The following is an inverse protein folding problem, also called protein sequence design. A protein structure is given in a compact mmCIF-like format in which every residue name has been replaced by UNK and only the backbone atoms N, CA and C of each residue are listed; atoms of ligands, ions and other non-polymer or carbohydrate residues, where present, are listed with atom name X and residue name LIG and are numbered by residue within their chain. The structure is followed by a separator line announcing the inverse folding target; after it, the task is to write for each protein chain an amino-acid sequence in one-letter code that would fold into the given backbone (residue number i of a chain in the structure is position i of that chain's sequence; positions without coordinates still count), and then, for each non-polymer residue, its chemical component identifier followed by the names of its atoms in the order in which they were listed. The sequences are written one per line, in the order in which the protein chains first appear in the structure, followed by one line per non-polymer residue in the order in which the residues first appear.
data_IF_350901259646
#
_entry.id   IF_350901259646
#
_cell.length_a   1.000
_cell.length_b   1.000
_cell.length_c   1.000
_cell.angle_alpha   90.00
_cell.angle_beta   90.00
_cell.angle_gamma   90.00
#
_symmetry.space_group_name_H-M   'P 1'
#
loop_
_entity.id
_entity.type
_entity.pdbx_description
1 polymer ?
#
# COMPACT_ATOMS: atom_id res chain seq x y z
N UNK A 1 12.92 33.17 32.07
CA UNK A 1 12.29 33.10 31.02
C UNK A 1 10.65 33.07 31.72
N UNK A 2 10.44 34.22 31.48
CA UNK A 2 8.50 34.06 32.02
C UNK A 2 7.66 32.73 32.14
N UNK A 3 7.43 32.17 33.23
CA UNK A 3 6.10 31.23 33.37
C UNK A 3 5.18 31.50 32.80
N UNK A 4 4.26 31.34 31.87
CA UNK A 4 3.18 31.58 31.30
C UNK A 4 2.41 31.39 32.76
N UNK A 5 1.43 32.52 32.48
CA UNK A 5 0.56 32.78 33.44
C UNK A 5 -0.28 31.25 34.06
N UNK A 6 -0.89 31.04 35.30
CA UNK A 6 -1.30 29.81 35.62
C UNK A 6 -2.67 29.96 34.89
N UNK A 7 -3.26 31.03 35.34
CA UNK A 7 -4.80 30.83 34.62
C UNK A 7 -4.92 30.40 33.38
N UNK A 8 -3.90 31.10 32.17
CA UNK A 8 -3.87 30.72 31.35
C UNK A 8 -3.91 29.20 30.71
N UNK A 9 -2.67 28.56 31.51
CA UNK A 9 -2.19 27.39 31.33
C UNK A 9 -3.78 26.55 31.70
N UNK A 10 -3.94 26.93 32.48
CA UNK A 10 -5.58 26.07 32.95
C UNK A 10 -6.32 25.91 32.13
N UNK A 11 -6.48 27.28 31.16
CA UNK A 11 -7.62 27.97 30.11
C UNK A 11 -7.17 26.62 28.97
N UNK A 12 -6.19 26.70 29.17
CA UNK A 12 -5.60 25.99 27.60
C UNK A 12 -5.87 24.28 28.43
N UNK A 13 -5.33 23.83 29.61
CA UNK A 13 -5.40 22.82 30.05
C UNK A 13 -7.24 22.01 29.44
N UNK A 14 -8.06 23.04 29.80
CA UNK A 14 -9.69 23.19 29.97
C UNK A 14 -10.12 23.06 28.61
N UNK A 15 -9.46 24.14 27.84
CA UNK A 15 -9.87 23.44 26.39
C UNK A 15 -9.00 22.34 25.67
N UNK A 16 -8.43 21.95 26.09
CA UNK A 16 -7.41 20.72 25.00
C UNK A 16 -8.79 19.26 26.75
N UNK A 17 -9.11 19.74 27.65
CA UNK A 17 -9.98 18.56 27.92
C UNK A 17 -11.44 18.45 27.75
N UNK A 18 -12.14 19.53 26.71
CA UNK A 18 -13.39 19.82 26.52
C UNK A 18 -13.54 18.91 25.30
N UNK A 19 -15.01 18.73 25.20
CA UNK A 19 -15.54 17.88 24.39
C UNK A 19 -14.87 18.75 23.15
N UNK A 20 -14.88 20.20 22.37
CA UNK A 20 -14.38 20.83 21.48
C UNK A 20 -13.21 20.24 20.96
N UNK A 21 -12.35 19.53 21.43
CA UNK A 21 -11.57 18.73 20.44
C UNK A 21 -12.32 17.37 19.96
N UNK A 22 -12.65 17.15 18.85
CA UNK A 22 -13.14 15.96 18.26
C UNK A 22 -11.85 15.23 17.81
N UNK A 23 -11.83 14.33 19.01
CA UNK A 23 -10.63 13.05 18.67
C UNK A 23 -11.02 13.08 17.21
N UNK A 24 -10.17 12.41 16.17
CA UNK A 24 -10.67 11.82 15.09
C UNK A 24 -10.98 10.46 14.67
N UNK A 25 -11.91 10.24 13.98
CA UNK A 25 -12.25 8.75 14.11
C UNK A 25 -11.49 7.78 14.34
N UNK A 26 -11.77 6.65 14.52
CA UNK A 26 -10.87 5.46 15.06
C UNK A 26 -11.17 4.98 12.77
N UNK A 27 -10.10 4.24 12.60
CA UNK A 27 -9.49 4.09 11.40
C UNK A 27 -10.69 3.18 10.46
N UNK A 28 -11.56 2.51 11.43
CA UNK A 28 -12.79 1.44 11.29
C UNK A 28 -14.06 2.19 11.07
N UNK A 29 -14.00 3.17 11.31
CA UNK A 29 -14.81 4.52 11.20
C UNK A 29 -15.15 4.86 10.12
N UNK A 30 -14.14 5.06 9.26
CA UNK A 30 -13.98 5.28 8.02
C UNK A 30 -14.18 4.07 6.88
N UNK A 31 -14.69 3.12 7.16
CA UNK A 31 -15.51 2.05 6.41
C UNK A 31 -16.82 2.04 6.60
N UNK A 32 -17.57 1.89 5.28
CA UNK A 32 -19.42 2.03 5.10
C UNK A 32 -19.41 0.80 4.68
N UNK A 33 -19.53 -0.21 5.97
CA UNK A 33 -19.67 -1.66 5.45
C UNK A 33 -21.50 -2.08 5.84
N UNK A 34 -21.71 -2.70 4.89
CA UNK A 34 -23.38 -2.93 5.21
C UNK A 34 -23.85 -3.83 6.30
N UNK A 35 -24.92 -3.35 7.22
CA UNK A 35 -25.37 -4.10 8.19
C UNK A 35 -25.85 -5.45 7.60
N UNK A 36 -26.00 -6.44 8.77
CA UNK A 36 -26.70 -7.80 8.08
C UNK A 36 -26.02 -8.58 7.32
N UNK A 37 -24.88 -8.73 7.38
CA UNK A 37 -23.79 -9.86 6.25
C UNK A 37 -23.80 -10.97 6.61
N UNK A 38 -23.52 -11.94 6.05
CA UNK A 38 -22.91 -13.73 6.27
C UNK A 38 -21.78 -13.58 7.26
N UNK A 39 -21.76 -14.57 7.92
CA UNK A 39 -20.72 -14.62 8.73
C UNK A 39 -19.28 -14.43 8.09
N UNK A 40 -19.50 -14.89 6.55
CA UNK A 40 -18.28 -15.15 5.75
C UNK A 40 -17.83 -13.74 5.47
N UNK A 41 -18.52 -13.03 4.98
CA UNK A 41 -18.62 -11.38 5.15
C UNK A 41 -18.15 -10.40 6.14
N UNK A 42 -18.80 -10.65 6.87
CA UNK A 42 -17.98 -10.13 8.35
C UNK A 42 -17.04 -10.16 8.19
N UNK A 43 -16.39 -12.00 8.50
CA UNK A 43 -14.75 -12.09 8.86
C UNK A 43 -14.41 -11.21 7.42
N UNK A 44 -14.75 -11.68 6.00
CA UNK A 44 -14.16 -10.37 5.42
C UNK A 44 -13.89 -9.15 5.66
N UNK A 45 -15.02 -8.20 5.82
CA UNK A 45 -14.69 -6.67 6.43
C UNK A 45 -14.16 -6.56 7.88
N UNK A 46 -14.03 -7.26 8.24
CA UNK A 46 -13.29 -7.00 9.82
C UNK A 46 -11.17 -7.47 9.75
N UNK A 47 -11.07 -7.95 8.40
CA UNK A 47 -9.62 -8.25 8.37
C UNK A 47 -9.41 -7.10 7.70
N UNK A 48 -10.41 -6.20 6.88
CA UNK A 48 -10.48 -5.14 6.02
C UNK A 48 -10.04 -4.13 7.41
N UNK A 49 -10.65 -4.25 8.60
CA UNK A 49 -10.99 -2.99 9.25
C UNK A 49 -9.56 -2.68 10.03
N UNK A 50 -9.08 -4.17 10.28
CA UNK A 50 -7.41 -4.45 10.92
C UNK A 50 -6.98 -4.09 9.79
N UNK A 51 -7.08 -3.82 9.00
CA UNK A 51 -5.89 -3.76 7.73
C UNK A 51 -5.80 -2.32 8.11
N UNK A 52 -6.79 -1.56 7.88
CA UNK A 52 -7.08 0.02 8.06
C UNK A 52 -6.62 0.42 8.93
N UNK A 53 -6.71 0.00 9.95
CA UNK A 53 -6.36 0.06 11.49
C UNK A 53 -4.63 0.37 12.31
N UNK A 54 -4.17 -0.62 11.21
CA UNK A 54 -3.06 -1.35 10.99
C UNK A 54 -1.95 -0.01 10.20
N UNK A 55 -2.53 -0.13 9.00
CA UNK A 55 -1.81 0.84 8.02
C UNK A 55 -2.03 2.24 8.46
N UNK A 56 -2.95 2.73 9.60
CA UNK A 56 -3.00 4.07 10.24
C UNK A 56 -2.07 4.29 11.20
N UNK A 57 -1.64 2.71 11.81
CA UNK A 57 -0.54 3.32 12.75
C UNK A 57 -1.05 3.72 13.78
N UNK A 58 -0.69 3.10 14.90
CA UNK A 58 -0.74 3.71 16.63
C UNK A 58 0.57 3.62 17.46
N UNK A 59 1.44 4.45 17.78
CA UNK A 59 2.52 4.26 18.91
C UNK A 59 1.99 4.73 20.42
N UNK A 60 1.71 4.07 21.10
CA UNK A 60 1.37 4.46 22.61
C UNK A 60 -0.39 5.18 22.21
N UNK A 61 -1.03 4.46 21.12
CA UNK A 61 -2.30 5.29 21.31
C UNK A 61 -2.31 6.32 20.34
N UNK A 62 -1.02 7.00 20.07
CA UNK A 62 -0.79 8.33 19.50
C UNK A 62 -0.64 7.76 17.24
N UNK A 63 -1.51 8.97 16.61
CA UNK A 63 -1.15 7.60 14.86
C UNK A 63 0.14 8.20 14.69
N UNK A 64 0.32 7.35 14.27
CA UNK A 64 2.18 7.21 13.29
C UNK A 64 2.18 7.38 11.86
N UNK A 65 0.72 7.44 11.15
CA UNK A 65 0.58 7.18 10.00
C UNK A 65 -0.23 8.37 9.62
N UNK A 66 -0.55 9.14 9.56
CA UNK A 66 -1.25 10.61 8.85
C UNK A 66 -1.39 10.63 7.85
N UNK A 67 -0.31 10.48 7.04
CA UNK A 67 -0.79 10.18 6.02
C UNK A 67 -2.30 9.10 5.40
N UNK A 68 -2.01 7.94 5.44
CA UNK A 68 -2.53 6.50 5.16
C UNK A 68 -4.20 7.22 5.99
N UNK A 69 -4.19 7.58 7.68
CA UNK A 69 -5.49 8.15 7.76
C UNK A 69 -6.41 9.05 7.14
N UNK A 70 -5.52 10.34 6.70
CA UNK A 70 -6.39 11.31 5.53
C UNK A 70 -6.44 10.49 4.37
N UNK A 71 -6.24 9.30 4.09
CA UNK A 71 -6.19 8.42 2.70
C UNK A 71 -8.02 8.29 2.93
N UNK A 72 -7.96 7.03 4.12
CA UNK A 72 -9.00 6.50 4.74
C UNK A 72 -10.34 7.39 5.05
N UNK A 73 -9.82 8.53 5.40
CA UNK A 73 -11.02 9.77 5.59
C UNK A 73 -11.27 10.49 4.31
N UNK A 74 -10.86 10.52 3.24
CA UNK A 74 -10.99 11.01 2.17
C UNK A 74 -11.96 10.62 1.20
N UNK A 75 -11.47 9.00 0.94
CA UNK A 75 -12.27 7.84 0.59
C UNK A 75 -13.72 7.67 1.56
N UNK A 76 -13.79 8.03 2.69
CA UNK A 76 -15.15 7.76 2.94
C UNK A 76 -15.76 9.29 2.69
N UNK A 77 -15.14 10.40 2.85
CA UNK A 77 -16.39 11.36 2.08
C UNK A 77 -16.87 11.27 0.22
N UNK A 78 -15.83 10.48 -0.51
CA UNK A 78 -16.50 10.31 -1.54
C UNK A 78 -17.17 9.23 -1.79
N UNK A 79 -17.17 8.24 -0.71
CA UNK A 79 -18.24 7.23 -0.92
C UNK A 79 -19.32 7.81 0.03
N UNK A 80 -19.34 8.68 0.63
CA UNK A 80 -20.76 9.50 1.54
C UNK A 80 -21.18 10.19 0.12
N UNK A 81 -20.93 10.83 -0.51
CA UNK A 81 -21.28 12.05 -1.57
C UNK A 81 -21.83 10.91 -2.88
N UNK A 82 -21.08 10.03 -3.10
CA UNK A 82 -22.03 9.05 -3.74
C UNK A 82 -22.62 7.99 -3.49
N UNK A 83 -23.25 8.17 -2.47
CA UNK A 83 -24.10 6.93 -2.18
C UNK A 83 -23.18 5.18 -1.78
N UNK A 84 -22.00 5.34 -1.69
CA UNK A 84 -21.18 4.02 -2.17
C UNK A 84 -20.64 3.22 -1.00
N UNK A 85 -20.82 1.86 -0.79
CA UNK A 85 -19.98 0.90 0.28
C UNK A 85 -19.73 0.36 -0.07
N UNK A 86 -18.58 -0.30 1.02
CA UNK A 86 -17.38 -1.44 0.58
C UNK A 86 -17.00 -2.20 -0.17
N UNK A 87 -18.67 -3.00 -1.04
CA UNK A 87 -19.20 -3.97 -1.87
C UNK A 87 -18.58 -2.91 -3.09
N UNK A 88 -18.75 -1.65 -3.31
CA UNK A 88 -19.11 -0.90 -4.35
C UNK A 88 -17.58 -0.62 -4.53
N UNK A 89 -16.47 -0.17 -3.40
CA UNK A 89 -15.34 0.10 -3.58
C UNK A 89 -14.10 -1.54 -3.98
N UNK A 90 -14.61 -2.46 -3.50
CA UNK A 90 -14.10 -3.98 -3.74
C UNK A 90 -14.23 -3.97 -5.23
N UNK A 91 -15.73 -3.67 -5.86
CA UNK A 91 -15.96 -4.15 -6.95
C UNK A 91 -15.28 -3.07 -8.38
N UNK A 92 -15.00 -1.69 -7.54
CA UNK A 92 -14.04 -1.17 -8.86
C UNK A 92 -12.93 -1.20 -8.33
N UNK A 93 -12.08 -1.47 -7.06
CA UNK A 93 -11.04 -1.34 -7.54
C UNK A 93 -10.90 -3.00 -8.23
N UNK A 94 -11.68 -4.31 -8.01
CA UNK A 94 -11.36 -5.63 -8.57
C UNK A 94 -11.57 -5.12 -10.42
N UNK A 95 -12.14 -4.33 -10.91
CA UNK A 95 -12.59 -4.18 -12.40
C UNK A 95 -10.97 -3.24 -12.72
N UNK A 96 -10.62 -1.80 -11.76
CA UNK A 96 -9.46 -1.70 -12.18
C UNK A 96 -8.30 -2.20 -12.17
N UNK A 97 -8.26 -3.36 -11.76
CA UNK A 97 -6.78 -4.28 -11.47
C UNK A 97 -6.98 -4.95 -13.18
N UNK A 98 -8.33 -5.76 -13.16
CA UNK A 98 -8.56 -6.24 -14.90
C UNK A 98 -8.09 -5.87 -15.42
N UNK A 99 -8.61 -4.06 -15.54
CA UNK A 99 -7.47 -3.42 -16.47
C UNK A 99 -6.20 -2.93 -16.53
N UNK A 100 -5.61 -3.24 -15.34
CA UNK A 100 -4.25 -3.24 -15.35
C UNK A 100 -3.66 -4.36 -16.09
N UNK A 101 -4.39 -5.70 -15.42
CA UNK A 101 -4.18 -7.08 -15.95
C UNK A 101 -4.15 -6.44 -18.00
N UNK A 102 -5.15 -6.09 -17.99
CA UNK A 102 -5.31 -5.86 -19.80
C UNK A 102 -4.22 -5.08 -20.66
N UNK A 103 -3.73 -4.33 -19.38
CA UNK A 103 -2.77 -2.97 -19.80
C UNK A 103 -1.38 -3.93 -20.19
N UNK A 104 -1.03 -4.73 -19.35
CA UNK A 104 0.30 -5.72 -19.28
C UNK A 104 0.34 -6.07 -19.99
N UNK A 105 -0.80 -7.15 -20.81
CA UNK A 105 -1.10 -8.24 -21.57
C UNK A 105 -0.87 -7.11 -22.94
N UNK A 106 -0.75 -5.93 -23.29
CA UNK A 106 -0.80 -5.08 -24.43
C UNK A 106 1.02 -4.34 -24.35
N UNK A 107 0.94 -5.05 -23.25
CA UNK A 107 2.69 -4.01 -23.20
C UNK A 107 2.63 -2.36 -22.42
N UNK A 108 1.72 -2.32 -22.26
CA UNK A 108 1.40 -0.82 -21.27
C UNK A 108 1.76 -0.46 -19.98
N UNK A 109 3.41 -1.06 -19.63
CA UNK A 109 3.40 -1.80 -18.63
C UNK A 109 3.48 0.18 -17.42
N UNK A 110 3.43 1.41 -17.70
CA UNK A 110 3.60 2.34 -16.82
C UNK A 110 1.76 2.64 -16.78
N UNK A 111 0.91 2.47 -17.80
CA UNK A 111 -0.87 2.74 -17.84
C UNK A 111 -1.21 1.30 -16.14
N UNK A 112 -0.32 0.30 -16.68
CA UNK A 112 -0.75 -0.78 -15.74
C UNK A 112 -0.29 -0.66 -14.79
N UNK A 113 0.80 -0.26 -14.60
CA UNK A 113 1.10 0.04 -12.76
C UNK A 113 0.14 1.88 -12.16
N UNK A 114 -0.43 2.39 -13.12
CA UNK A 114 -1.32 3.27 -12.80
C UNK A 114 -2.56 2.77 -12.34
N UNK A 115 -3.01 1.76 -13.11
CA UNK A 115 -4.33 0.97 -12.74
C UNK A 115 -3.95 0.43 -11.48
N UNK A 116 -3.17 -0.51 -11.09
CA UNK A 116 -2.67 -1.37 -10.32
C UNK A 116 -2.56 -0.05 -9.02
N UNK A 117 -2.25 1.08 -8.89
CA UNK A 117 -2.20 1.78 -7.63
C UNK A 117 -3.07 2.34 -7.50
N UNK A 118 -4.25 2.77 -8.64
CA UNK A 118 -5.57 3.38 -8.43
C UNK A 118 -6.31 1.81 -7.54
N UNK A 119 -6.33 0.92 -7.99
CA UNK A 119 -6.75 -0.39 -7.38
C UNK A 119 -6.82 -0.25 -6.29
N UNK A 120 -5.35 -0.41 -5.77
CA UNK A 120 -5.01 -0.25 -3.89
C UNK A 120 -5.27 0.28 -3.64
N UNK A 121 -5.83 2.15 -3.94
CA UNK A 121 -6.06 3.14 -3.39
C UNK A 121 -7.55 3.17 -3.12
N UNK A 122 -7.92 2.46 -4.14
CA UNK A 122 -9.76 2.10 -3.78
C UNK A 122 -10.44 0.97 -2.97
N UNK A 123 -9.35 -0.07 -2.78
CA UNK A 123 -9.86 -1.06 -1.96
C UNK A 123 -8.37 -2.11 -1.99
N UNK A 124 -7.91 -2.24 -0.75
CA UNK A 124 -6.62 -2.96 -1.04
C UNK A 124 -6.82 -4.66 -1.23
N UNK A 125 -6.63 -4.39 -2.40
CA UNK A 125 -6.96 -5.89 -2.98
C UNK A 125 -5.45 -6.95 -3.41
N UNK A 126 -5.34 -7.77 -2.57
CA UNK A 126 -3.70 -8.02 -2.62
C UNK A 126 -3.06 -8.29 -4.27
N UNK A 127 -4.06 -9.67 -4.89
CA UNK A 127 -3.68 -9.37 -5.97
C UNK A 127 -3.30 -8.38 -6.78
N UNK A 128 -3.59 -6.93 -6.82
CA UNK A 128 -3.52 -5.64 -7.41
C UNK A 128 -2.09 -5.34 -6.83
N UNK A 129 -2.18 -5.29 -5.23
CA UNK A 129 -0.96 -4.75 -4.45
C UNK A 129 0.45 -5.83 -5.19
N UNK A 130 -0.06 -7.25 -5.45
CA UNK A 130 1.47 -8.23 -6.28
C UNK A 130 1.28 -7.92 -7.27
N UNK A 131 0.45 -7.96 -8.01
CA UNK A 131 1.07 -7.11 -9.75
C UNK A 131 1.33 -5.52 -9.53
N UNK A 132 0.90 -5.08 -9.09
CA UNK A 132 1.95 -3.78 -8.45
C UNK A 132 3.34 -3.63 -8.14
N UNK A 133 3.65 -4.50 -7.60
CA UNK A 133 5.15 -4.68 -6.94
C UNK A 133 5.72 -5.59 -8.06
N UNK A 134 5.23 -6.18 -8.98
CA UNK A 134 5.91 -6.73 -10.06
C UNK A 134 6.12 -5.73 -10.90
N UNK A 135 5.67 -4.44 -11.21
CA UNK A 135 5.99 -3.65 -12.33
C UNK A 135 6.97 -2.79 -11.14
N UNK A 136 6.86 -2.74 -10.12
CA UNK A 136 7.81 -1.54 -8.93
C UNK A 136 8.64 -2.12 -9.15
N UNK A 137 8.98 -3.74 -8.94
CA UNK A 137 10.04 -4.21 -8.73
C UNK A 137 11.14 -4.12 -10.41
N UNK A 138 9.99 -3.99 -11.47
CA UNK A 138 11.01 -3.68 -12.87
C UNK A 138 11.73 -2.45 -12.82
N UNK A 139 11.18 -1.55 -11.84
CA UNK A 139 11.82 0.04 -12.16
C UNK A 139 12.70 0.46 -11.26
N UNK A 140 13.01 -0.78 -10.37
CA UNK A 140 13.96 -0.51 -9.39
C UNK A 140 13.48 -0.07 -7.97
N UNK A 141 12.20 0.06 -8.03
CA UNK A 141 11.14 0.90 -6.29
C UNK A 141 11.17 -0.39 -5.55
N UNK A 142 12.17 -0.62 -5.15
CA UNK A 142 12.52 -2.08 -3.88
C UNK A 142 11.61 -1.19 -2.31
N UNK A 143 11.58 -0.08 -2.09
CA UNK A 143 10.22 0.43 -1.09
C UNK A 143 9.20 -0.10 -1.36
N UNK A 144 9.02 0.47 -2.54
CA UNK A 144 7.29 0.27 -2.65
C UNK A 144 7.22 -0.93 -2.80
N UNK A 145 7.98 -1.86 -3.46
CA UNK A 145 7.50 -3.47 -3.73
C UNK A 145 7.29 -4.22 -1.88
N UNK A 146 8.54 -3.81 -1.08
CA UNK A 146 8.19 -3.99 0.03
C UNK A 146 6.95 -4.11 0.63
N UNK A 147 6.92 -2.54 0.49
CA UNK A 147 5.48 -1.90 1.27
C UNK A 147 4.16 -3.15 0.52
N UNK A 148 4.07 -2.66 -0.78
CA UNK A 148 2.55 -3.35 -0.94
C UNK A 148 2.58 -5.50 -0.81
N UNK A 149 4.24 -5.86 -0.81
CA UNK A 149 3.75 -7.03 -0.99
C UNK A 149 3.91 -7.52 0.88
N UNK A 150 4.14 -6.94 1.49
CA UNK A 150 3.93 -6.59 3.45
C UNK A 150 2.54 -6.79 2.94
N UNK A 151 2.08 -5.68 2.42
CA UNK A 151 0.63 -5.95 2.99
C UNK A 151 -0.63 -6.71 2.40
N UNK A 152 -0.12 -7.15 1.06
CA UNK A 152 -0.93 -8.42 0.40
C UNK A 152 -0.63 -9.51 1.33
N UNK A 153 0.33 -9.46 2.04
CA UNK A 153 0.50 -11.44 2.87
C UNK A 153 -0.32 -10.75 4.47
N UNK A 154 -0.23 -9.42 4.77
CA UNK A 154 -0.38 -9.68 5.84
C UNK A 154 -2.27 -9.12 6.12
N UNK A 155 -3.08 -8.46 4.89
CA UNK A 155 -4.20 -8.39 4.71
C UNK A 155 -5.08 -9.77 5.07
N UNK A 156 -4.97 -11.00 4.67
CA UNK A 156 -5.52 -12.00 4.72
C UNK A 156 -6.22 -12.43 4.02
N UNK A 157 -6.21 -11.91 2.90
CA UNK A 157 -7.05 -12.69 1.73
C UNK A 157 -6.04 -13.04 0.40
N UNK A 158 -4.36 -13.26 0.89
CA UNK A 158 -3.96 -13.75 -0.27
C UNK A 158 -3.58 -15.00 0.26
N UNK A 159 -4.52 -16.27 -0.30
CA UNK A 159 -4.37 -17.44 0.24
C UNK A 159 -4.23 -18.28 -1.38
N UNK A 160 -4.28 -18.19 -1.92
CA UNK A 160 -3.60 -18.83 -3.49
C UNK A 160 -1.98 -19.07 -2.71
N UNK A 161 -1.74 -20.66 -3.14
CA UNK A 161 -0.42 -20.79 -2.38
C UNK A 161 0.88 -20.24 -3.42
N UNK A 162 0.29 -20.32 -4.76
CA UNK A 162 1.72 -19.68 -6.01
C UNK A 162 1.59 -18.33 -5.84
N UNK A 163 0.41 -17.55 -5.70
CA UNK A 163 0.14 -16.00 -5.82
C UNK A 163 1.04 -15.38 -4.38
N UNK A 164 0.93 -15.97 -3.28
CA UNK A 164 1.37 -15.96 -1.96
C UNK A 164 3.21 -15.77 -2.11
N UNK A 165 3.57 -17.22 -2.30
CA UNK A 165 4.98 -17.67 -3.34
C UNK A 165 5.45 -16.46 -4.31
N UNK A 166 4.43 -16.17 -4.93
CA UNK A 166 5.31 -14.93 -5.65
C UNK A 166 5.49 -13.72 -4.86
N UNK A 167 4.38 -13.05 -3.68
CA UNK A 167 4.35 -11.58 -3.11
C UNK A 167 5.66 -12.04 -1.94
N UNK A 168 6.16 -13.53 -1.59
CA UNK A 168 7.24 -13.52 -0.63
C UNK A 168 8.86 -13.51 -1.77
N UNK A 169 8.20 -13.93 -2.32
CA UNK A 169 9.53 -14.26 -3.37
C UNK A 169 9.83 -12.64 -4.33
N UNK A 170 9.13 -11.92 -4.49
CA UNK A 170 8.74 -10.04 -4.37
C UNK A 170 9.78 -9.72 -3.29
N UNK A 171 9.26 -9.83 -2.51
CA UNK A 171 9.77 -9.23 -1.35
C UNK A 171 10.90 -9.40 -0.69
N UNK A 172 11.59 -10.74 -1.06
CA UNK A 172 12.74 -11.11 -0.84
C UNK A 172 13.50 -10.14 -1.59
N UNK A 173 13.18 -10.01 -2.78
CA UNK A 173 13.94 -9.50 -4.28
C UNK A 173 14.32 -7.98 -3.91
N UNK A 174 12.87 -7.16 -3.07
CA UNK A 174 13.13 -6.10 -2.37
C UNK A 174 13.98 -5.67 -1.56
N UNK A 175 13.51 -7.05 -0.43
CA UNK A 175 15.00 -7.10 0.94
C UNK A 175 16.62 -7.23 0.56
N UNK A 176 16.52 -8.08 -1.07
CA UNK A 176 17.81 -8.39 -1.18
C UNK A 176 18.29 -7.38 -1.59
N UNK A 177 17.86 -5.80 -2.77
CA UNK A 177 18.30 -4.66 -3.25
C UNK A 177 18.64 -3.49 -1.51
N UNK A 178 17.73 -3.98 -0.65
CA UNK A 178 17.32 -3.16 0.25
C UNK A 178 18.87 -3.47 1.35
N UNK A 179 19.29 -4.41 1.32
CA UNK A 179 20.43 -5.39 2.25
C UNK A 179 19.75 -5.69 3.15
N UNK A 180 18.46 -6.66 3.52
CA UNK A 180 17.66 -6.96 3.92
C UNK A 180 17.61 -8.39 4.03
N UNK A 181 19.21 -8.90 4.10
CA UNK A 181 19.43 -10.01 3.81
C UNK A 181 18.71 -11.61 4.45
N UNK A 182 19.01 -11.26 5.49
CA UNK A 182 18.11 -12.06 6.79
C UNK A 182 16.69 -12.50 6.86
N UNK A 183 15.87 -10.91 6.57
CA UNK A 183 14.28 -11.07 5.85
C UNK A 183 13.83 -11.37 4.51
N UNK A 184 14.88 -11.35 3.96
CA UNK A 184 14.69 -11.79 2.70
C UNK A 184 15.10 -13.35 2.42
N UNK A 185 16.52 -14.17 3.43
CA UNK A 185 15.94 -15.64 3.37
C UNK A 185 14.83 -16.59 4.18
N UNK A 186 14.34 -15.33 5.14
CA UNK A 186 12.75 -16.17 5.78
C UNK A 186 12.16 -16.11 4.47
N UNK A 187 11.73 -14.85 3.87
CA UNK A 187 10.31 -14.59 2.85
C UNK A 187 10.69 -15.92 1.70
N UNK A 188 12.21 -16.03 1.06
CA UNK A 188 12.63 -17.33 0.37
C UNK A 188 11.80 -18.87 0.68
N UNK A 189 12.82 -18.97 2.13
CA UNK A 189 12.28 -20.19 2.99
C UNK A 189 10.97 -20.46 2.55
N UNK A 190 9.95 -19.96 3.26
CA UNK A 190 8.37 -19.60 3.09
C UNK A 190 7.86 -19.93 1.47
N UNK A 191 8.64 -19.12 0.53
CA UNK A 191 8.25 -19.57 -0.77
C UNK A 191 8.94 -20.70 -1.08
N UNK A 192 9.37 -21.19 -1.09
CA UNK A 192 9.49 -22.61 -1.38
C UNK A 192 8.99 -23.64 -0.72
N UNK A 193 8.41 -23.41 0.63
CA UNK A 193 7.35 -24.49 1.18
C UNK A 193 6.03 -24.35 0.31
N UNK A 194 6.41 -23.16 -0.40
CA UNK A 194 4.56 -23.28 -1.04
C UNK A 194 5.36 -23.34 -2.80
N UNK A 195 6.06 -23.58 -2.61
CA UNK A 195 6.63 -24.24 -4.53
C UNK A 195 8.25 -24.20 -4.50
N UNK A 196 8.45 -25.74 -4.39
CA UNK A 196 9.80 -26.40 -4.00
C UNK A 196 10.56 -26.20 -5.13
N UNK A 197 10.16 -26.41 -6.11
CA UNK A 197 11.13 -26.36 -7.51
C UNK A 197 10.72 -25.29 -8.16
N UNK A 198 10.60 -24.33 -7.96
CA UNK A 198 10.84 -22.69 -8.30
C UNK A 198 11.90 -22.31 -8.78
N UNK A 199 12.56 -22.86 -9.99
CA UNK A 199 14.17 -22.24 -9.83
C UNK A 199 14.66 -20.88 -9.80
N UNK A 200 13.50 -19.88 -9.80
CA UNK A 200 13.84 -18.55 -9.76
C UNK A 200 13.88 -18.42 -8.14
N UNK A 201 13.15 -19.47 -7.50
CA UNK A 201 13.24 -19.14 -5.84
C UNK A 201 14.92 -19.20 -5.06
N UNK A 202 14.77 -20.37 -5.81
CA UNK A 202 16.23 -21.20 -5.95
C UNK A 202 17.54 -20.56 -5.28
N UNK A 203 17.60 -20.03 -6.72
CA UNK A 203 18.78 -18.82 -7.16
C UNK A 203 18.77 -17.97 -6.44
N UNK A 204 17.60 -16.91 -5.80
CA UNK A 204 17.61 -15.89 -4.96
C UNK A 204 18.27 -16.22 -3.56
N UNK A 205 17.92 -17.80 -3.06
CA UNK A 205 18.11 -18.53 -2.25
C UNK A 205 19.47 -18.15 -1.81
N UNK A 206 20.00 -18.73 -2.34
CA UNK A 206 22.08 -19.26 -2.76
C UNK A 206 22.49 -17.43 -2.97
N UNK A 207 21.91 -16.83 -3.82
CA UNK A 207 22.81 -15.36 -3.60
C UNK A 207 22.24 -14.64 -1.93
N UNK A 208 21.50 -14.68 -2.04
CA UNK A 208 21.11 -13.95 -0.23
C UNK A 208 21.85 -14.72 1.17
N UNK A 209 22.03 -16.40 0.83
CA UNK A 209 22.81 -16.55 1.39
C UNK A 209 24.27 -16.23 1.83
N UNK A 210 24.75 -16.43 -0.05
CA UNK A 210 26.30 -15.69 -0.01
C UNK A 210 26.84 -14.31 0.51
N UNK A 211 25.22 -13.24 0.23
CA UNK A 211 25.17 -11.83 0.49
C UNK A 211 25.29 -11.82 2.25
N UNK A 212 24.72 -12.80 3.10
CA UNK A 212 24.37 -12.80 4.17
C UNK A 212 25.46 -12.92 4.78
N UNK A 213 26.63 -13.59 4.54
CA UNK A 213 28.11 -13.67 4.93
C UNK A 213 28.85 -13.06 4.03
N UNK A 214 29.31 -12.57 3.47
CA UNK A 214 29.81 -11.30 3.12
C UNK A 214 30.18 -10.32 3.23
N UNK A 215 28.38 -9.91 3.21
CA UNK A 215 27.86 -8.27 4.02
C UNK A 215 27.67 -8.25 5.14
N UNK A 216 28.63 -8.30 6.05
CA UNK A 216 28.80 -8.79 7.97
C UNK A 216 29.51 -7.49 8.12
N UNK A 217 29.48 -6.70 7.65
CA UNK A 217 29.78 -5.07 8.56
C UNK A 217 28.74 -4.22 7.74
N UNK A 218 28.77 -2.82 8.91
CA UNK A 218 28.23 -1.25 8.08
C UNK A 218 28.89 -1.10 6.83
N UNK A 219 30.31 -0.96 6.69
CA UNK A 219 30.92 -0.65 5.82
C UNK A 219 30.68 -1.50 4.22
N UNK A 220 30.81 -2.81 4.63
CA UNK A 220 30.62 -3.46 3.65
C UNK A 220 29.38 -3.36 2.61
N UNK A 221 28.41 -3.14 3.79
CA UNK A 221 26.93 -3.02 3.93
C UNK A 221 26.88 -1.63 2.70
N UNK A 222 27.08 -0.57 3.35
CA UNK A 222 26.97 0.90 2.65
C UNK A 222 27.97 0.43 1.23
N UNK A 223 28.86 -0.31 0.81
CA UNK A 223 29.20 -0.60 -0.36
C UNK A 223 28.28 -0.80 -1.48
N UNK A 224 27.80 -2.43 -0.69
CA UNK A 224 26.90 -2.85 -1.34
C UNK A 224 25.71 -1.92 -1.88
N UNK A 225 25.22 -0.85 -1.08
CA UNK A 225 24.06 -0.73 -1.24
C UNK A 225 24.17 0.30 -2.37
N UNK A 226 25.19 1.26 -1.99
CA UNK A 226 26.07 1.94 -3.24
C UNK A 226 26.11 1.82 -4.83
N UNK A 227 26.24 0.35 -5.12
CA UNK A 227 25.71 -0.44 -6.07
C UNK A 227 24.47 -0.81 -6.27
N UNK A 228 24.11 -0.88 -5.85
CA UNK A 228 22.47 -1.48 -5.67
C UNK A 228 21.53 -0.27 -7.14
N UNK A 229 20.65 -1.05 -7.94
CA UNK A 229 20.47 -0.30 -9.15
C UNK A 229 19.29 0.81 -8.43
N UNK A 230 19.14 1.95 -8.92
CA UNK A 230 18.47 3.45 -8.25
C UNK A 230 17.59 3.40 -9.33
N UNK A 231 16.08 3.83 -8.35
CA UNK A 231 14.50 4.23 -9.28
C UNK A 231 15.61 5.08 -10.04
N UNK A 232 14.63 5.56 -11.31
CA UNK A 232 14.85 6.66 -12.40
C UNK A 232 14.53 7.57 -11.66
N UNK A 233 15.85 8.72 -12.20
CA UNK A 233 16.19 10.01 -11.38
C UNK A 233 14.90 10.75 -11.59
N UNK A 234 14.16 10.66 -12.49
CA UNK A 234 12.68 11.59 -12.43
C UNK A 234 11.55 10.04 -12.83
N UNK A 235 10.87 10.02 -11.40
CA UNK A 235 9.36 9.14 -11.38
C UNK A 235 8.62 9.66 -12.31
N UNK A 236 8.62 9.31 -13.44
CA UNK A 236 7.91 8.98 -14.58
C UNK A 236 5.89 9.23 -13.95
N UNK A 237 5.76 10.03 -12.73
CA UNK A 237 4.43 10.39 -12.29
C UNK A 237 4.33 11.84 -12.07
N UNK A 238 5.26 12.62 -12.51
CA UNK A 238 5.24 13.99 -12.72
C UNK A 238 4.74 14.51 -14.77
N UNK A 239 4.57 13.43 -15.31
CA UNK A 239 4.09 13.61 -16.31
C UNK A 239 2.80 13.49 -16.38
N UNK A 240 2.40 12.59 -15.34
CA UNK A 240 0.37 12.34 -15.10
C UNK A 240 0.18 12.89 -13.58
N UNK A 241 0.63 14.35 -13.40
CA UNK A 241 0.19 14.79 -12.50
C UNK A 241 0.72 16.33 -12.32
N UNK A 242 0.00 17.20 -12.29
CA UNK A 242 0.44 18.87 -13.32
C UNK A 242 1.13 19.76 -11.55
N UNK A 243 1.64 20.85 -11.93
CA UNK A 243 2.24 21.82 -10.64
C UNK A 243 1.11 21.65 -9.26
N UNK A 244 -0.29 20.89 -9.29
CA UNK A 244 -1.49 21.19 -8.66
C UNK A 244 -1.64 20.04 -8.08
N UNK A 245 -0.99 18.72 -8.35
CA UNK A 245 -1.23 17.84 -7.85
C UNK A 245 -2.32 16.93 -8.61
N UNK A 246 -2.36 17.80 -9.70
CA UNK A 246 -3.97 16.77 -10.45
C UNK A 246 -3.51 16.29 -11.93
N UNK A 247 -4.52 15.08 -12.37
CA UNK A 247 -3.57 14.85 -13.10
C UNK A 247 -3.24 15.37 -14.44
N UNK A 248 -2.13 15.06 -15.55
CA UNK A 248 -1.83 15.78 -16.63
C UNK A 248 -2.61 14.98 -17.88
N UNK A 249 -3.32 16.07 -19.01
CA UNK A 249 -4.04 14.96 -19.65
C UNK A 249 -3.41 14.20 -20.77
N UNK A 250 -4.28 13.10 -21.05
CA UNK A 250 -6.09 13.46 -21.33
C UNK A 250 -6.14 11.44 -21.12
N UNK A 251 -6.37 11.75 -19.57
CA UNK A 251 -7.35 10.93 -18.49
C UNK A 251 -8.03 12.30 -18.04
N UNK A 252 -9.45 12.93 -18.68
CA UNK A 252 -10.23 13.47 -18.25
C UNK A 252 -11.04 12.87 -17.44
N UNK A 253 -10.49 12.71 -16.04
CA UNK A 253 -12.10 12.16 -14.50
C UNK A 253 -13.57 12.89 -14.98
N UNK A 254 -13.72 14.28 -15.69
CA UNK A 254 -14.71 14.42 -16.24
C UNK A 254 -15.61 14.13 -17.68
N UNK A 255 -14.67 12.85 -18.70
CA UNK A 255 -15.40 12.54 -19.93
C UNK A 255 -15.40 10.76 -19.37
N UNK A 256 -15.29 10.24 -18.16
CA UNK A 256 -16.16 9.13 -18.07
C UNK A 256 -18.00 9.12 -18.23
N UNK A 257 -18.55 8.09 -18.70
CA UNK A 257 -19.85 8.34 -18.54
C UNK A 257 -20.51 8.26 -17.62
N UNK A 258 -21.78 8.61 -17.23
CA UNK A 258 -21.96 9.58 -15.62
C UNK A 258 -22.47 8.12 -14.88
N UNK A 259 -21.79 7.42 -15.48
CA UNK A 259 -22.14 5.80 -14.75
C UNK A 259 -20.94 5.31 -14.02
N UNK A 260 -19.91 5.77 -14.49
CA UNK A 260 -18.45 5.33 -14.31
C UNK A 260 -18.07 5.13 -13.04
N UNK A 261 -17.53 3.80 -12.19
CA UNK A 261 -17.41 3.92 -10.80
C UNK A 261 -15.88 4.73 -10.56
N UNK A 262 -14.76 4.95 -12.07
CA UNK A 262 -13.70 5.65 -11.61
C UNK A 262 -13.47 7.10 -11.65
N UNK A 263 -14.73 8.05 -11.57
CA UNK A 263 -15.12 9.08 -10.88
C UNK A 263 -15.30 9.37 -9.32
N UNK A 264 -14.66 8.20 -8.60
CA UNK A 264 -15.21 8.11 -7.42
C UNK A 264 -13.94 7.22 -6.42
N UNK A 265 -12.48 7.61 -7.09
CA UNK A 265 -10.97 7.47 -6.54
C UNK A 265 -10.35 8.28 -5.63
N UNK A 266 -10.02 8.51 -4.57
CA UNK A 266 -9.54 9.82 -3.88
C UNK A 266 -8.40 9.96 -4.67
N UNK A 267 -8.15 11.31 -4.46
CA UNK A 267 -6.83 11.87 -6.11
C UNK A 267 -5.40 10.77 -5.33
N UNK A 268 -4.30 10.47 -6.19
CA UNK A 268 -3.59 10.26 -5.60
C UNK A 268 -2.69 11.07 -5.13
N UNK A 269 -1.94 11.10 -3.69
CA UNK A 269 -1.46 12.02 -3.27
C UNK A 269 -0.45 11.40 -2.94
N UNK A 270 1.10 11.54 -2.97
CA UNK A 270 2.06 11.09 -2.69
C UNK A 270 2.95 12.40 -2.61
#
# INVERSE_FOLDING_TARGET
MSVPNPANMEAFLNFFKSDMIDNPPAPRDYLRIPPNLTPEWEIFFEKLAVFCENSCGSVNGIPNNTHERVAWEKRQWIMEDENLNEFDMWLTATNTKEKGNEALRNGESEKAFGLYMLSVRTFPCPDAMNNLAACALKENKFSVVEQHTTNALTIGYLTNPVKRAKALYRRAKAHFHLGKFKEGLKDINLALELQPGETAILALKDELTQLSDTVASAASLKRYLDQQPQPPAKISWSQTLNKSGKLIEGWQYDKLSKDSPLRRAPPLMY
#
